data_IF_096501318313
#
_entry.id   IF_096501318313
#
_cell.length_a   1.000
_cell.length_b   1.000
_cell.length_c   1.000
_cell.angle_alpha   90.00
_cell.angle_beta   90.00
_cell.angle_gamma   90.00
#
_symmetry.space_group_name_H-M   'P 1'
#
loop_
_entity.id
_entity.type
_entity.pdbx_description
1 polymer ?
#
# COMPACT_ATOMS: atom_id res chain seq x y z
N UNK A 1 13.46 -16.78 -5.90
CA UNK A 1 12.32 -15.60 -5.27
C UNK A 1 13.63 -14.79 -5.90
N UNK A 2 12.97 -13.04 -6.07
CA UNK A 2 13.98 -11.90 -6.25
C UNK A 2 13.95 -10.98 -5.65
N UNK A 3 14.70 -10.27 -5.34
CA UNK A 3 14.95 -8.91 -4.62
C UNK A 3 15.40 -7.89 -5.31
N UNK A 4 13.66 -6.57 -5.22
CA UNK A 4 14.07 -5.52 -5.94
C UNK A 4 14.04 -4.47 -4.87
N UNK A 5 14.34 -2.76 -5.49
CA UNK A 5 14.51 -1.73 -4.37
C UNK A 5 13.23 -1.12 -5.29
N UNK A 6 12.23 -0.36 -4.35
CA UNK A 6 11.29 0.10 -4.74
C UNK A 6 11.73 2.07 -5.02
N UNK A 7 11.10 2.37 -6.12
CA UNK A 7 12.01 3.72 -6.72
C UNK A 7 10.87 4.73 -7.33
N UNK A 8 9.20 3.93 -6.59
CA UNK A 8 8.41 5.31 -7.04
C UNK A 8 7.69 5.48 -5.50
N UNK A 9 6.60 6.66 -5.47
CA UNK A 9 5.86 6.85 -4.74
C UNK A 9 4.31 6.19 -4.79
N UNK A 10 3.77 5.72 -6.29
CA UNK A 10 2.84 5.25 -6.82
C UNK A 10 1.59 4.16 -5.36
N UNK A 11 2.89 3.05 -4.52
CA UNK A 11 2.31 2.64 -3.45
C UNK A 11 2.56 2.84 -2.21
N UNK A 12 2.70 4.33 -2.01
CA UNK A 12 2.44 4.80 -0.62
C UNK A 12 0.74 4.65 0.07
N UNK A 13 0.49 4.25 1.20
CA UNK A 13 2.07 4.74 2.12
C UNK A 13 2.98 3.35 2.38
N UNK A 14 2.34 2.47 2.35
CA UNK A 14 2.95 1.10 2.37
C UNK A 14 4.67 0.49 1.88
N UNK A 15 4.47 0.95 0.59
CA UNK A 15 6.30 1.02 0.07
C UNK A 15 6.28 2.19 -0.14
N UNK A 16 7.32 2.29 -0.15
CA UNK A 16 8.54 3.68 0.16
C UNK A 16 9.40 3.71 -0.74
N UNK A 17 10.21 5.10 -1.35
CA UNK A 17 11.34 4.59 -2.08
C UNK A 17 12.29 4.03 -1.30
N UNK A 18 13.35 3.52 -1.82
CA UNK A 18 14.45 2.50 -1.15
C UNK A 18 13.63 1.47 -0.07
N UNK A 19 12.70 0.98 -0.23
CA UNK A 19 12.27 -0.36 0.57
C UNK A 19 13.00 -1.48 -0.02
N UNK A 20 13.05 -2.31 0.13
CA UNK A 20 13.53 -3.83 -0.40
C UNK A 20 12.30 -4.90 -0.24
N UNK A 21 12.01 -5.16 -1.39
CA UNK A 21 10.82 -5.95 -1.42
C UNK A 21 11.22 -7.82 -1.84
N UNK A 22 10.70 -8.75 -1.56
CA UNK A 22 11.25 -9.71 -2.11
C UNK A 22 9.82 -10.57 -3.09
N UNK A 23 10.16 -11.18 -4.08
CA UNK A 23 9.12 -10.92 -5.02
C UNK A 23 9.33 -12.75 -5.14
N UNK A 24 7.89 -13.56 -4.74
CA UNK A 24 7.59 -14.96 -4.80
C UNK A 24 7.25 -15.13 -6.46
N UNK A 25 8.49 -15.69 -7.16
CA UNK A 25 7.64 -16.16 -8.56
C UNK A 25 6.25 -16.96 -8.44
N UNK A 26 5.49 -16.81 -8.73
CA UNK A 26 4.21 -17.61 -8.68
C UNK A 26 3.02 -17.13 -9.16
N UNK A 27 1.72 -18.25 -9.51
CA UNK A 27 0.72 -17.63 -10.29
C UNK A 27 -0.28 -17.64 -9.50
N UNK A 28 -0.32 -17.57 -8.24
CA UNK A 28 -1.40 -17.82 -7.45
C UNK A 28 -1.31 -16.55 -6.38
N UNK A 29 -2.31 -15.78 -6.97
CA UNK A 29 -2.56 -14.98 -6.61
C UNK A 29 -3.78 -14.37 -5.73
N UNK A 30 -4.46 -13.62 -5.23
CA UNK A 30 -5.69 -13.04 -4.17
C UNK A 30 -5.84 -11.96 -4.75
N UNK A 31 -7.14 -11.46 -4.12
CA UNK A 31 -7.21 -10.38 -4.64
C UNK A 31 -6.28 -8.97 -3.40
N UNK A 32 -5.51 -8.14 -3.41
CA UNK A 32 -5.25 -7.18 -2.20
C UNK A 32 -3.29 -7.92 -2.64
N UNK A 33 -2.96 -8.62 -3.18
CA UNK A 33 -1.74 -8.83 -3.61
C UNK A 33 -1.24 -7.86 -4.16
N UNK A 34 0.06 -7.50 -3.63
CA UNK A 34 1.10 -6.67 -4.14
C UNK A 34 1.72 -7.33 -6.06
N UNK A 35 0.99 -7.32 -7.37
CA UNK A 35 2.11 -8.29 -8.15
C UNK A 35 3.03 -7.30 -8.73
N UNK A 36 4.19 -7.78 -9.38
CA UNK A 36 5.57 -7.29 -10.09
C UNK A 36 4.94 -8.17 -11.27
N UNK A 37 5.02 -6.93 -12.07
CA UNK A 37 5.32 -7.21 -13.49
C UNK A 37 5.65 -6.33 -14.47
N UNK A 38 6.58 -6.55 -15.96
CA UNK A 38 6.71 -5.47 -16.83
C UNK A 38 6.02 -5.02 -17.26
N UNK A 39 6.54 -4.05 -17.37
CA UNK A 39 5.82 -2.80 -18.07
C UNK A 39 7.28 -1.85 -18.91
N UNK A 40 6.93 -2.02 -20.57
CA UNK A 40 8.17 -1.37 -21.40
C UNK A 40 8.91 -2.26 -20.70
N UNK A 41 10.60 -1.47 -20.33
CA UNK A 41 11.88 -1.93 -19.71
C UNK A 41 11.91 -2.28 -17.90
N UNK A 42 10.68 -1.80 -17.63
CA UNK A 42 10.64 -1.73 -16.45
C UNK A 42 9.73 -2.74 -15.30
N UNK A 43 10.22 -2.75 -14.08
CA UNK A 43 9.11 -3.53 -13.49
C UNK A 43 8.44 -2.42 -12.49
N UNK A 44 7.09 -2.99 -12.17
CA UNK A 44 5.52 -2.26 -11.47
C UNK A 44 5.35 -2.96 -10.94
N UNK A 45 5.31 -2.66 -9.63
CA UNK A 45 4.21 -3.21 -8.44
C UNK A 45 2.90 -2.28 -8.06
N UNK A 46 2.12 -3.46 -8.14
CA UNK A 46 0.25 -2.36 -7.96
C UNK A 46 -0.23 -3.53 -7.55
N UNK A 47 -0.97 -3.19 -6.65
CA UNK A 47 -1.88 -4.00 -5.77
C UNK A 47 -3.04 -4.63 -6.71
N UNK A 48 -3.34 -5.99 -6.89
CA UNK A 48 -4.59 -6.98 -7.28
C UNK A 48 -5.53 -6.34 -6.85
N UNK A 49 -6.50 -5.79 -7.55
CA UNK A 49 -7.82 -5.64 -7.51
C UNK A 49 -8.93 -5.98 -8.04
N UNK A 50 -8.66 -6.74 -9.23
CA UNK A 50 -9.95 -7.45 -9.57
C UNK A 50 -9.46 -8.24 -10.67
N UNK A 51 -9.58 -9.78 -10.78
CA UNK A 51 -9.61 -10.84 -11.62
C UNK A 51 -10.63 -10.98 -12.37
N UNK A 52 -10.35 -11.02 -14.18
CA UNK A 52 -11.19 -11.74 -14.86
C UNK A 52 -10.29 -12.63 -15.75
N UNK A 53 -11.40 -13.21 -17.08
CA UNK A 53 -10.43 -14.26 -17.91
C UNK A 53 -9.72 -13.52 -18.80
N UNK A 54 -9.51 -11.66 -19.17
CA UNK A 54 -8.84 -11.11 -19.64
C UNK A 54 -7.39 -10.75 -19.02
N UNK A 55 -7.48 -11.34 -17.28
CA UNK A 55 -6.33 -11.22 -17.26
C UNK A 55 -6.70 -10.23 -15.15
N UNK A 56 -5.07 -9.47 -15.10
CA UNK A 56 -5.56 -9.17 -13.65
C UNK A 56 -5.44 -7.28 -13.75
N UNK A 57 -6.62 -6.85 -12.91
CA UNK A 57 -6.75 -5.12 -12.44
C UNK A 57 -5.66 -4.95 -11.72
N UNK A 58 -5.11 -4.12 -11.84
CA UNK A 58 -3.82 -3.91 -10.71
C UNK A 58 -4.23 -1.87 -10.55
N UNK A 59 -3.71 -1.81 -9.34
CA UNK A 59 -3.39 -0.26 -8.88
C UNK A 59 -3.01 -0.09 -8.22
N UNK A 60 -2.33 0.90 -8.09
CA UNK A 60 -1.32 1.93 -6.58
C UNK A 60 -1.96 2.31 -5.80
N UNK A 61 -1.84 2.14 -4.43
CA UNK A 61 -2.01 2.43 -3.27
C UNK A 61 -2.23 4.39 -3.37
N UNK A 62 -1.50 4.60 -4.17
CA UNK A 62 -1.32 6.12 -4.33
C UNK A 62 -1.34 6.59 -5.51
N UNK A 63 -2.20 5.88 -6.21
CA UNK A 63 -2.59 6.14 -7.66
C UNK A 63 -3.68 5.89 -8.28
N UNK A 64 -4.66 6.76 -8.88
CA UNK A 64 -5.88 6.60 -9.14
C UNK A 64 -6.03 5.53 -10.57
N UNK A 65 -5.15 5.25 -11.01
CA UNK A 65 -5.30 4.99 -12.00
C UNK A 65 -5.51 3.22 -12.39
N UNK A 66 -6.15 2.68 -12.74
CA UNK A 66 -6.48 0.66 -12.42
C UNK A 66 -6.07 0.68 -14.25
N UNK A 67 -4.89 -0.47 -14.35
CA UNK A 67 -4.33 -1.10 -15.30
C UNK A 67 -4.94 -2.71 -15.70
N UNK A 68 -4.82 -2.90 -16.84
CA UNK A 68 -5.27 -4.37 -17.03
C UNK A 68 -3.65 -4.73 -17.62
N UNK A 69 -3.66 -6.01 -16.35
CA UNK A 69 -1.99 -7.25 -16.66
C UNK A 69 -2.34 -8.27 -16.91
N UNK A 70 -1.90 -8.73 -18.36
CA UNK A 70 -1.95 -10.13 -18.62
C UNK A 70 -0.78 -11.21 -18.10
N UNK A 71 -1.41 -12.50 -17.40
CA UNK A 71 -0.05 -13.27 -16.76
C UNK A 71 1.05 -13.18 -17.15
N UNK A 72 0.65 -13.39 -17.99
CA UNK A 72 2.44 -13.69 -18.81
C UNK A 72 3.62 -12.16 -18.91
N UNK A 73 3.25 -11.24 -17.91
CA UNK A 73 3.79 -10.30 -18.08
C UNK A 73 3.99 -10.07 -16.47
N UNK A 74 3.94 -11.13 -15.64
CA UNK A 74 3.54 -10.96 -13.87
C UNK A 74 4.94 -11.88 -13.85
N UNK A 75 5.69 -10.57 -13.19
CA UNK A 75 6.73 -11.68 -12.89
C UNK A 75 6.48 -12.92 -11.26
N UNK A 76 5.42 -12.07 -10.68
CA UNK A 76 4.92 -12.91 -9.26
C UNK A 76 4.79 -11.77 -8.13
N UNK A 77 3.96 -12.03 -7.08
CA UNK A 77 4.11 -11.05 -5.97
C UNK A 77 5.15 -10.63 -5.01
N UNK A 78 4.81 -9.81 -4.25
CA UNK A 78 5.62 -9.42 -2.69
C UNK A 78 5.57 -9.92 -1.87
N UNK A 79 5.98 -10.55 -1.09
CA UNK A 79 5.93 -11.87 0.18
C UNK A 79 6.65 -10.91 1.60
N UNK A 80 7.89 -10.25 0.93
CA UNK A 80 8.28 -9.90 1.85
C UNK A 80 8.91 -8.23 1.74
N UNK A 81 8.83 -7.36 2.82
CA UNK A 81 8.92 -5.72 2.73
C UNK A 81 10.02 -5.77 3.94
N UNK A 82 11.24 -5.20 3.54
CA UNK A 82 12.69 -4.43 4.15
C UNK A 82 12.43 -6.16 5.30
N UNK A 83 12.41 -7.61 4.93
CA UNK A 83 12.47 -8.59 5.56
C UNK A 83 11.51 -9.03 6.52
N UNK A 84 10.09 -8.15 6.50
CA UNK A 84 9.13 -8.54 7.19
C UNK A 84 8.43 -8.88 6.19
N UNK A 85 7.83 -10.15 7.00
CA UNK A 85 6.64 -10.55 6.11
C UNK A 85 5.06 -10.01 5.94
N UNK A 86 5.50 -9.55 4.52
CA UNK A 86 3.72 -9.07 3.88
C UNK A 86 2.68 -9.72 4.49
N UNK A 87 1.71 -9.46 5.03
CA UNK A 87 0.18 -10.00 4.98
C UNK A 87 -0.56 -8.69 4.55
N UNK A 88 -1.42 -9.85 4.06
CA UNK A 88 -2.38 -8.89 2.92
C UNK A 88 -3.69 -8.53 4.43
N UNK A 89 -3.20 -8.01 4.83
CA UNK A 89 -4.36 -7.90 5.83
C UNK A 89 -5.23 -6.46 6.01
N UNK A 90 -6.27 -6.45 5.96
CA UNK A 90 -7.23 -5.65 5.14
C UNK A 90 -7.43 -4.03 6.60
N UNK A 91 -7.30 -4.32 7.95
CA UNK A 91 -7.05 -3.72 9.17
C UNK A 91 -5.95 -2.52 9.02
N UNK A 92 -4.82 -3.19 9.05
CA UNK A 92 -3.56 -2.78 8.88
C UNK A 92 -3.66 -1.71 7.51
N UNK A 93 -4.02 -2.02 6.47
CA UNK A 93 -4.09 -1.04 5.56
C UNK A 93 -5.02 0.11 5.43
N UNK A 94 -6.19 -0.22 6.35
CA UNK A 94 -7.20 1.34 6.74
C UNK A 94 -6.76 2.23 7.73
N UNK A 95 -5.62 1.50 8.50
CA UNK A 95 -4.41 2.03 9.73
C UNK A 95 -4.02 2.77 8.93
N UNK A 96 -2.83 2.32 7.87
CA UNK A 96 -1.91 3.08 7.31
C UNK A 96 -2.12 3.76 6.62
N UNK A 97 -3.41 3.93 5.51
CA UNK A 97 -3.82 4.80 4.65
C UNK A 97 -4.28 5.97 6.10
N UNK A 98 -5.10 5.83 7.03
CA UNK A 98 -5.74 6.93 7.98
C UNK A 98 -4.69 7.61 8.47
N UNK A 99 -3.20 7.16 8.77
CA UNK A 99 -2.29 7.66 9.54
C UNK A 99 -1.59 8.49 8.37
N UNK A 100 -1.58 7.81 7.00
CA UNK A 100 -0.91 8.86 5.96
C UNK A 100 -2.09 9.98 5.82
N UNK A 101 -2.97 10.04 5.68
CA UNK A 101 -4.07 11.30 5.33
C UNK A 101 -3.88 11.96 6.54
N UNK A 102 -3.68 11.32 7.60
CA UNK A 102 -3.24 12.42 9.08
C UNK A 102 -2.55 13.08 9.04
N UNK A 103 -1.22 12.87 8.55
CA UNK A 103 0.19 13.05 8.30
C UNK A 103 0.17 14.51 7.41
N UNK A 104 -0.83 14.39 6.06
CA UNK A 104 -0.81 15.24 5.01
C UNK A 104 -2.08 16.22 5.23
N UNK A 105 -2.87 16.07 6.56
CA UNK A 105 -3.69 17.24 7.37
C UNK A 105 -3.41 18.23 7.64
N UNK A 106 -2.07 18.59 8.49
CA UNK A 106 -1.81 19.58 8.83
C UNK A 106 -1.16 20.40 7.84
N UNK A 107 -0.78 19.76 6.79
CA UNK A 107 -0.09 21.17 5.58
C UNK A 107 -1.18 21.43 4.87
N UNK A 108 -2.51 20.77 4.91
CA UNK A 108 -3.85 21.40 4.10
C UNK A 108 -4.29 22.50 5.12
N UNK A 109 -4.07 22.23 6.48
CA UNK A 109 -4.76 22.60 7.39
C UNK A 109 -3.95 24.21 7.83
N UNK A 110 -3.39 24.79 6.99
CA UNK A 110 -2.85 26.05 6.88
C UNK A 110 -3.91 27.13 7.03
N UNK A 111 -5.25 27.06 7.53
CA UNK A 111 -6.23 27.48 7.35
C UNK A 111 -7.24 27.90 8.43
N UNK A 112 -6.97 29.10 9.28
CA UNK A 112 -7.39 29.67 10.21
C UNK A 112 -8.88 29.44 10.94
N UNK A 113 -9.08 27.99 10.68
CA UNK A 113 -9.92 27.34 11.40
C UNK A 113 -9.80 26.56 12.90
N UNK A 114 -10.25 26.92 14.13
CA UNK A 114 -9.67 26.24 15.16
C UNK A 114 -10.70 24.99 15.43
N UNK A 115 -12.32 25.22 14.60
CA UNK A 115 -13.26 24.62 15.07
C UNK A 115 -12.79 23.05 14.69
N UNK A 116 -12.22 23.23 13.22
CA UNK A 116 -11.80 22.37 12.33
C UNK A 116 -10.54 21.28 13.13
N UNK A 117 -9.78 22.38 13.47
CA UNK A 117 -8.84 21.26 14.23
C UNK A 117 -9.02 20.89 15.46
N UNK A 118 -10.34 21.04 16.38
CA UNK A 118 -10.76 20.52 17.64
C UNK A 118 -11.36 19.71 17.36
N UNK A 119 -12.08 19.76 15.99
CA UNK A 119 -12.80 17.77 15.66
C UNK A 119 -11.97 17.37 14.92
N UNK A 120 -10.63 17.31 14.41
CA UNK A 120 -9.56 16.59 13.88
C UNK A 120 -9.37 15.99 15.25
N UNK A 121 -9.24 16.63 16.13
CA UNK A 121 -7.96 16.02 17.42
C UNK A 121 -8.82 15.39 18.05
N UNK A 122 -10.46 15.31 17.93
CA UNK A 122 -11.64 14.42 19.08
C UNK A 122 -11.97 13.34 17.90
N UNK A 123 -11.32 13.03 16.71
CA UNK A 123 -11.46 11.86 15.65
C UNK A 123 -10.36 11.12 16.08
N UNK A 124 -8.92 12.01 16.21
CA UNK A 124 -7.63 11.45 15.74
C UNK A 124 -7.65 10.55 17.53
N UNK A 125 -7.97 10.94 18.48
CA UNK A 125 -7.47 10.06 20.26
C UNK A 125 -7.91 8.43 20.14
N UNK A 126 -9.26 8.52 19.91
CA UNK A 126 -9.61 7.23 19.72
C UNK A 126 -8.74 5.80 18.58
N UNK A 127 -8.09 6.72 17.56
CA UNK A 127 -7.72 6.04 16.59
C UNK A 127 -6.20 5.38 17.09
N UNK A 128 -5.46 6.97 17.70
CA UNK A 128 -4.35 6.74 18.41
C UNK A 128 -4.40 5.76 19.44
N UNK A 129 -5.15 5.49 20.41
CA UNK A 129 -5.33 4.50 21.35
C UNK A 129 -5.44 3.41 21.07
N UNK A 130 -6.34 3.12 20.21
CA UNK A 130 -5.84 1.43 19.28
C UNK A 130 -4.57 0.95 18.73
N UNK A 131 -4.16 1.81 18.19
CA UNK A 131 -2.97 2.36 17.56
C UNK A 131 -1.85 1.78 18.75
N UNK A 132 -1.40 2.19 19.88
CA UNK A 132 -1.03 1.73 20.86
C UNK A 132 -1.23 0.62 21.80
N UNK A 133 -2.56 -0.02 21.66
CA UNK A 133 -2.61 -0.92 22.30
C UNK A 133 -2.43 -2.18 21.53
N UNK A 134 -1.86 -2.10 20.22
CA UNK A 134 -1.43 -3.38 19.64
C UNK A 134 -0.10 -3.49 19.30
N UNK A 135 0.66 -2.26 20.08
CA UNK A 135 2.05 -2.27 20.73
C UNK A 135 2.60 -3.11 21.45
N UNK A 136 1.44 -3.59 22.32
CA UNK A 136 1.55 -4.43 24.05
C UNK A 136 1.41 -6.10 23.82
N UNK A 137 1.13 -6.47 22.68
CA UNK A 137 1.02 -7.81 22.80
C UNK A 137 1.34 -8.43 21.31
N UNK A 138 2.96 -8.37 21.51
CA UNK A 138 3.88 -9.01 21.04
C UNK A 138 5.42 -9.18 21.59
#
# INVERSE_FOLDING_TARGET
MRQLTINSNSMLPLLKINDRVVVNNTNSFVIGDILVYKKNKSFVGHRLVKKSELGFFVKGDNDPTVELVSSNKILGKIILINNYKFKNNFIEKIISHCSYVQSKIPFIFNIKNDLLRKAFKFLTNPLLYLAHSSKHCL
#
